data_IF_285248066931
#
_entry.id   IF_285248066931
#
_cell.length_a   1.000
_cell.length_b   1.000
_cell.length_c   1.000
_cell.angle_alpha   90.00
_cell.angle_beta   90.00
_cell.angle_gamma   90.00
#
_symmetry.space_group_name_H-M   'P 1'
#
loop_
_entity.id
_entity.type
_entity.pdbx_description
1 polymer ?
#
# COMPACT_ATOMS: atom_id res chain seq x y z
N UNK A 1 -16.45 -30.03 28.79
CA UNK A 1 -15.79 -28.63 29.22
C UNK A 1 -16.73 -27.41 27.79
N UNK A 2 -17.53 -26.53 28.43
CA UNK A 2 -18.33 -25.83 27.84
C UNK A 2 -17.85 -25.25 26.53
N UNK A 3 -17.81 -24.64 25.65
CA UNK A 3 -17.67 -23.99 25.20
C UNK A 3 -18.57 -22.61 24.96
N UNK A 4 -18.14 -22.12 25.84
CA UNK A 4 -19.36 -20.61 25.47
C UNK A 4 -18.96 -20.02 24.34
N UNK A 5 -19.06 -20.01 22.71
CA UNK A 5 -19.26 -19.88 21.99
C UNK A 5 -20.12 -18.56 21.72
N UNK A 6 -19.28 -17.17 22.06
CA UNK A 6 -19.60 -15.56 21.71
C UNK A 6 -19.36 -15.43 20.04
N UNK A 7 -20.92 -15.88 19.43
CA UNK A 7 -20.55 -15.43 17.96
C UNK A 7 -21.14 -13.75 18.02
N UNK A 8 -20.51 -13.10 16.94
CA UNK A 8 -20.43 -11.85 16.87
C UNK A 8 -20.13 -11.60 15.70
N UNK A 9 -21.30 -10.77 14.79
CA UNK A 9 -20.99 -9.86 13.70
C UNK A 9 -20.59 -8.62 13.52
N UNK A 10 -19.60 -7.97 13.32
CA UNK A 10 -20.03 -6.88 12.74
C UNK A 10 -20.01 -5.68 11.48
N UNK A 11 -20.35 -5.18 11.29
CA UNK A 11 -20.28 -4.56 9.62
C UNK A 11 -19.80 -2.88 10.05
N UNK A 12 -18.69 -2.73 9.01
CA UNK A 12 -18.41 -1.45 9.07
C UNK A 12 -18.62 -1.22 7.47
N UNK A 13 -19.11 0.14 7.32
CA UNK A 13 -19.13 0.63 5.77
C UNK A 13 -18.07 2.37 5.73
N UNK A 14 -17.70 1.99 4.97
CA UNK A 14 -16.83 3.78 4.60
C UNK A 14 -16.99 3.69 3.35
N UNK A 15 -16.34 4.93 2.58
CA UNK A 15 -16.01 5.18 1.39
C UNK A 15 -15.41 3.96 0.89
N UNK A 16 -14.25 3.89 1.20
CA UNK A 16 -13.27 2.50 1.04
C UNK A 16 -13.46 1.59 1.25
N UNK A 17 -14.11 0.97 2.27
CA UNK A 17 -13.87 0.15 3.07
C UNK A 17 -15.87 -0.28 3.23
N UNK A 18 -15.68 -1.81 3.00
CA UNK A 18 -17.23 -1.88 3.58
C UNK A 18 -16.98 -3.81 3.52
N UNK A 19 -16.80 -4.52 4.73
CA UNK A 19 -16.26 -5.37 5.64
C UNK A 19 -17.44 -5.61 6.66
N UNK A 20 -17.19 -7.50 7.00
CA UNK A 20 -17.58 -7.78 7.77
C UNK A 20 -16.76 -8.73 8.67
N UNK A 21 -16.91 -8.91 10.12
CA UNK A 21 -16.12 -9.63 11.07
C UNK A 21 -17.06 -10.65 11.64
N UNK A 22 -17.11 -11.84 11.48
CA UNK A 22 -17.21 -13.14 12.45
C UNK A 22 -15.97 -13.57 12.96
N UNK A 23 -16.44 -13.23 14.37
CA UNK A 23 -15.42 -14.09 15.44
C UNK A 23 -15.60 -15.18 16.07
N UNK A 24 -14.77 -16.54 15.83
CA UNK A 24 -14.94 -17.29 16.37
C UNK A 24 -14.64 -17.52 17.53
N UNK A 25 -14.08 -16.62 17.99
CA UNK A 25 -13.71 -17.04 19.76
C UNK A 25 -12.36 -15.58 19.64
N UNK A 26 -12.03 -15.55 21.13
CA UNK A 26 -11.44 -14.14 21.56
C UNK A 26 -10.04 -13.69 20.62
N UNK A 27 -9.70 -15.05 19.92
CA UNK A 27 -8.35 -14.81 19.39
C UNK A 27 -8.64 -14.91 17.98
N UNK A 28 -9.60 -15.51 17.35
CA UNK A 28 -9.81 -15.80 16.14
C UNK A 28 -10.85 -15.34 15.02
N UNK A 29 -10.72 -14.25 14.18
CA UNK A 29 -11.29 -13.61 13.65
C UNK A 29 -11.66 -13.72 12.06
N UNK A 30 -12.49 -14.46 11.33
CA UNK A 30 -12.49 -14.34 9.62
C UNK A 30 -13.17 -12.96 9.48
N UNK A 31 -12.45 -11.81 8.40
CA UNK A 31 -13.05 -10.48 8.01
C UNK A 31 -13.11 -11.00 6.73
N UNK A 32 -14.37 -10.62 5.89
CA UNK A 32 -14.82 -10.66 4.58
C UNK A 32 -15.48 -9.27 4.07
N UNK A 33 -15.15 -9.07 2.99
CA UNK A 33 -15.37 -7.63 2.10
C UNK A 33 -14.62 -7.06 1.23
N UNK A 34 -14.57 -5.74 1.54
CA UNK A 34 -13.85 -4.66 0.87
C UNK A 34 -12.88 -4.24 2.34
N UNK A 35 -11.78 -4.92 2.16
CA UNK A 35 -10.29 -4.86 3.20
C UNK A 35 -10.04 -3.10 3.65
N UNK A 36 -10.05 -2.49 4.12
CA UNK A 36 -9.29 -1.51 4.62
C UNK A 36 -7.51 -1.41 4.23
N UNK A 37 -7.75 -1.39 2.68
CA UNK A 37 -5.82 -2.13 2.21
C UNK A 37 -5.30 -0.30 1.63
N UNK A 38 -6.47 0.44 1.42
CA UNK A 38 -6.23 1.93 1.36
C UNK A 38 -6.38 2.63 2.34
N UNK A 39 -4.80 4.11 2.47
CA UNK A 39 -5.03 4.60 3.62
C UNK A 39 -3.59 4.06 4.63
N UNK A 40 -3.02 3.18 4.10
CA UNK A 40 -1.71 2.42 5.42
C UNK A 40 -0.92 3.46 5.71
N UNK A 41 -0.29 2.85 6.90
CA UNK A 41 0.69 3.44 7.35
C UNK A 41 1.51 4.21 6.67
N UNK A 42 2.75 4.82 6.02
CA UNK A 42 2.56 5.58 7.85
C UNK A 42 1.24 7.15 7.61
N UNK A 43 0.35 7.02 6.61
CA UNK A 43 -0.46 8.41 6.28
C UNK A 43 -1.34 8.97 7.35
N UNK A 44 -1.31 8.40 8.52
CA UNK A 44 -2.55 8.74 9.52
C UNK A 44 -1.36 9.94 10.45
N UNK A 45 -0.06 9.93 10.26
CA UNK A 45 0.95 10.99 10.32
C UNK A 45 0.66 12.18 9.91
N UNK A 46 0.98 12.33 8.79
CA UNK A 46 0.05 13.55 7.90
C UNK A 46 -1.26 14.10 8.60
N UNK A 47 -2.30 13.03 7.85
CA UNK A 47 -3.24 13.60 8.20
C UNK A 47 -3.66 13.72 10.17
N UNK A 48 -3.03 13.71 10.83
CA UNK A 48 -2.97 13.63 12.26
C UNK A 48 -4.38 12.62 12.76
N UNK A 49 -4.31 11.46 12.68
CA UNK A 49 -5.47 10.60 12.52
C UNK A 49 -4.86 9.23 13.86
N UNK A 50 -5.97 8.19 13.35
CA UNK A 50 -5.69 7.06 14.15
C UNK A 50 -4.73 6.02 13.13
N UNK A 51 -4.42 5.05 13.63
CA UNK A 51 -3.91 3.93 12.40
C UNK A 51 -5.20 3.79 11.63
N UNK A 52 -5.61 4.19 9.86
CA UNK A 52 -6.45 3.39 9.24
C UNK A 52 -5.89 1.87 8.76
N UNK A 53 -6.49 0.71 9.53
CA UNK A 53 -5.25 -0.63 9.15
C UNK A 53 -4.80 -0.83 8.55
N UNK A 54 -4.11 -2.07 8.87
CA UNK A 54 -2.79 -3.01 9.61
C UNK A 54 -2.06 -2.82 8.21
N UNK A 55 -2.47 -2.64 6.85
CA UNK A 55 -1.61 -2.71 5.98
C UNK A 55 -0.76 -1.24 5.19
N UNK A 56 0.64 -1.22 5.60
CA UNK A 56 1.17 -0.58 4.96
C UNK A 56 1.41 -0.32 3.47
N UNK A 57 1.58 1.31 2.97
CA UNK A 57 1.41 1.58 1.80
C UNK A 57 2.46 0.77 1.15
N UNK A 58 3.78 0.54 1.47
CA UNK A 58 3.95 0.03 0.64
C UNK A 58 4.21 -1.24 1.03
N UNK A 59 3.06 -2.23 1.59
CA UNK A 59 3.07 -3.39 0.99
C UNK A 59 1.86 -3.63 0.05
N UNK A 60 0.59 -2.92 -0.02
CA UNK A 60 -0.48 -3.74 -0.91
C UNK A 60 -1.35 -2.19 -1.13
N UNK A 61 -1.33 -1.23 -1.86
CA UNK A 61 -1.94 0.14 -2.28
C UNK A 61 -2.79 -0.04 -3.11
N UNK A 62 -4.53 -0.75 -3.20
CA UNK A 62 -5.33 -0.59 -3.81
C UNK A 62 -7.01 -1.06 -3.26
N UNK A 63 -8.19 -1.30 -4.01
CA UNK A 63 -9.03 -1.31 -3.07
C UNK A 63 -9.22 -2.69 -3.31
N UNK A 64 -9.08 -3.59 -2.50
CA UNK A 64 -9.49 -4.73 -3.07
C UNK A 64 -10.62 -5.68 -1.99
N UNK A 65 -11.47 -6.74 -2.16
CA UNK A 65 -12.42 -7.31 -2.19
C UNK A 65 -11.56 -8.82 -2.12
N UNK A 66 -11.99 -9.55 -0.70
CA UNK A 66 -11.45 -10.35 -0.11
C UNK A 66 -12.00 -11.06 0.67
N UNK A 67 -11.15 -11.63 1.88
CA UNK A 67 -11.24 -12.32 3.15
C UNK A 67 -9.80 -12.59 3.84
N UNK A 68 -9.82 -12.16 5.21
CA UNK A 68 -8.66 -12.56 6.03
C UNK A 68 -9.14 -12.83 7.26
N UNK A 69 -8.22 -13.85 7.26
CA UNK A 69 -8.32 -14.76 8.76
C UNK A 69 -7.01 -14.40 9.87
N UNK A 70 -7.57 -13.38 10.88
CA UNK A 70 -7.00 -13.31 11.96
C UNK A 70 -6.53 -14.09 12.70
N UNK A 71 -5.44 -14.15 13.46
CA UNK A 71 -5.45 -14.95 14.79
C UNK A 71 -4.08 -14.16 15.98
N UNK A 72 -5.08 -13.65 16.94
CA UNK A 72 -4.38 -13.24 17.77
C UNK A 72 -3.48 -14.36 18.73
N UNK A 73 -2.42 -13.95 19.01
CA UNK A 73 -1.11 -14.69 19.78
C UNK A 73 -0.98 -14.09 21.36
N UNK A 74 -0.50 -13.06 21.08
CA UNK A 74 -0.56 -12.67 22.63
C UNK A 74 -1.31 -11.01 22.55
N UNK A 75 -1.29 -10.54 24.10
CA UNK A 75 -1.56 -9.18 23.81
C UNK A 75 -1.02 -7.54 22.86
N UNK A 76 -1.96 -6.98 22.33
CA UNK A 76 -1.23 -6.60 20.66
C UNK A 76 -0.20 -7.54 19.80
N UNK A 77 -0.24 -9.18 19.61
CA UNK A 77 0.55 -9.42 18.87
C UNK A 77 -0.57 -10.33 18.09
N UNK A 78 -0.54 -10.26 16.23
CA UNK A 78 -1.67 -11.29 15.63
C UNK A 78 -0.62 -11.49 14.48
N UNK A 79 -1.26 -12.23 13.34
CA UNK A 79 -0.92 -13.03 12.59
C UNK A 79 -2.46 -12.94 11.64
N UNK A 80 -2.30 -12.63 10.40
CA UNK A 80 -2.79 -12.68 9.31
C UNK A 80 -3.08 -13.12 7.94
N UNK A 81 -3.82 -14.21 7.53
CA UNK A 81 -3.79 -14.68 6.06
C UNK A 81 -4.75 -14.14 5.36
N UNK A 82 -4.48 -13.55 4.10
CA UNK A 82 -5.12 -12.50 3.41
C UNK A 82 -4.91 -13.35 1.99
N UNK A 83 -6.62 -13.39 1.55
CA UNK A 83 -6.38 -13.84 0.40
C UNK A 83 -7.71 -12.33 -0.79
N UNK A 84 -7.16 -12.38 -1.97
CA UNK A 84 -7.50 -11.26 -2.53
C UNK A 84 -7.76 -11.70 -3.77
N UNK A 85 -9.19 -12.34 -4.75
CA UNK A 85 -9.02 -11.83 -5.97
C UNK A 85 -8.92 -10.87 -6.34
N UNK A 86 -7.63 -10.55 -7.33
CA UNK A 86 -7.29 -9.22 -7.90
C UNK A 86 -7.64 -9.46 -8.82
N UNK A 87 -9.09 -8.93 -9.57
CA UNK A 87 -9.43 -8.17 -10.24
C UNK A 87 -8.72 -6.99 -11.12
N UNK A 88 -7.81 -7.37 -12.46
CA UNK A 88 -7.51 -6.19 -12.99
C UNK A 88 -8.80 -5.66 -13.45
N UNK A 89 -8.87 -4.43 -13.03
CA UNK A 89 -9.85 -3.34 -13.54
C UNK A 89 -10.02 -2.95 -14.64
N UNK A 90 -10.73 -3.25 -15.97
CA UNK A 90 -10.58 -2.42 -17.23
C UNK A 90 -10.47 -0.90 -17.16
N UNK A 91 -9.38 -0.81 -17.64
CA UNK A 91 -9.66 0.71 -17.28
C UNK A 91 -10.43 1.72 -18.38
N UNK A 92 -11.49 0.77 -19.15
CA UNK A 92 -12.36 2.08 -19.84
C UNK A 92 -13.32 1.17 -19.97
N UNK A 93 -14.22 0.76 -19.02
CA UNK A 93 -15.84 1.22 -19.73
C UNK A 93 -16.24 -0.48 -20.26
N UNK A 94 -15.58 -1.07 -20.53
CA UNK A 94 -16.02 -2.27 -21.43
C UNK A 94 -15.63 -3.41 -20.33
N UNK A 95 -17.00 -3.78 -19.70
CA UNK A 95 -17.04 -4.92 -19.13
C UNK A 95 -15.83 -6.08 -19.79
N UNK A 96 -15.27 -7.19 -18.26
CA UNK A 96 -14.72 -8.07 -18.91
C UNK A 96 -14.73 -8.91 -19.80
N UNK A 97 -15.61 -8.97 -20.44
CA UNK A 97 -16.05 -9.52 -22.09
C UNK A 97 -14.99 -9.08 -23.18
N UNK A 98 -13.74 -9.09 -22.94
CA UNK A 98 -13.17 -9.40 -24.02
C UNK A 98 -10.79 -9.08 -24.46
N UNK A 99 -10.87 -9.45 -22.93
CA UNK A 99 -9.27 -9.92 -22.77
C UNK A 99 -8.56 -10.66 -23.44
N UNK A 100 -8.33 -10.83 -24.50
CA UNK A 100 -7.60 -12.09 -25.58
C UNK A 100 -5.84 -11.51 -25.42
N UNK A 101 -5.39 -12.67 -25.14
CA UNK A 101 -3.70 -12.79 -25.54
C UNK A 101 -3.59 -12.65 -26.90
N UNK A 102 -2.40 -12.78 -27.05
CA UNK A 102 -1.92 -12.51 -28.86
C UNK A 102 -2.49 -13.29 -29.62
N UNK A 103 -3.07 -14.41 -29.37
CA UNK A 103 -3.51 -15.81 -30.05
C UNK A 103 -5.30 -15.69 -29.98
N UNK A 104 -5.37 -14.67 -29.40
CA UNK A 104 -7.12 -14.29 -29.80
C UNK A 104 -7.68 -15.19 -28.39
N UNK A 105 -7.31 -15.69 -27.36
CA UNK A 105 -7.63 -16.60 -26.55
C UNK A 105 -8.17 -15.72 -25.42
N UNK A 106 -9.13 -15.60 -25.02
CA UNK A 106 -9.56 -15.20 -23.32
C UNK A 106 -8.92 -15.57 -22.29
N UNK A 107 -8.83 -14.02 -21.42
CA UNK A 107 -7.84 -14.21 -20.08
C UNK A 107 -8.53 -14.11 -18.95
N UNK A 108 -8.54 -14.98 -18.00
CA UNK A 108 -8.75 -15.18 -17.02
C UNK A 108 -7.63 -13.94 -16.28
N UNK A 109 -8.64 -12.62 -15.84
CA UNK A 109 -7.99 -11.77 -14.80
C UNK A 109 -8.29 -11.12 -13.44
N UNK A 110 -8.88 -12.83 -13.06
CA UNK A 110 -8.93 -12.70 -11.78
C UNK A 110 -8.32 -13.77 -10.88
N UNK A 111 -7.16 -13.12 -10.73
CA UNK A 111 -5.91 -13.60 -10.12
C UNK A 111 -5.73 -14.05 -8.49
N UNK A 112 -5.84 -14.90 -7.89
CA UNK A 112 -5.39 -15.35 -6.45
C UNK A 112 -4.37 -14.37 -6.11
N UNK A 113 -4.37 -13.81 -5.23
CA UNK A 113 -3.61 -12.80 -4.19
C UNK A 113 -3.60 -13.41 -2.74
N UNK A 114 -2.35 -13.33 -2.45
CA UNK A 114 -2.38 -13.68 -1.08
C UNK A 114 -1.14 -13.00 0.03
N UNK A 115 -1.82 -12.85 1.36
CA UNK A 115 -0.70 -12.11 2.18
C UNK A 115 -0.62 -12.66 3.42
N UNK A 116 0.56 -12.86 4.21
CA UNK A 116 0.89 -13.41 5.38
C UNK A 116 1.22 -11.74 6.43
N UNK A 117 0.82 -11.50 7.45
CA UNK A 117 0.92 -10.04 8.32
C UNK A 117 1.05 -10.43 9.42
N UNK A 118 2.09 -9.96 10.08
CA UNK A 118 2.52 -10.17 11.38
C UNK A 118 2.58 -8.96 12.00
N UNK A 119 1.48 -8.46 12.78
CA UNK A 119 1.41 -7.26 13.23
C UNK A 119 1.62 -7.31 14.43
N UNK A 120 2.27 -6.31 15.61
CA UNK A 120 2.45 -6.04 16.61
C UNK A 120 2.18 -4.45 17.63
N UNK A 121 1.33 -4.52 18.35
CA UNK A 121 1.49 -2.93 19.14
C UNK A 121 1.05 -3.30 20.46
N UNK A 122 2.12 -2.23 20.85
CA UNK A 122 2.54 -2.25 22.72
C UNK A 122 2.38 -0.86 22.98
N UNK A 123 1.88 -0.35 23.94
CA UNK A 123 1.64 0.69 24.72
C UNK A 123 2.53 0.70 25.61
N UNK A 124 3.44 1.85 26.63
CA UNK A 124 4.65 1.71 27.38
C UNK A 124 5.84 0.99 26.66
N UNK A 125 6.14 0.76 25.27
CA UNK A 125 7.13 0.26 25.14
C UNK A 125 7.84 1.02 25.85
N UNK A 126 9.36 0.51 26.38
CA UNK A 126 10.55 1.58 26.91
C UNK A 126 10.41 2.76 27.00
N UNK A 127 10.99 3.15 26.75
CA UNK A 127 11.07 4.91 27.09
C UNK A 127 10.11 5.69 26.14
N UNK A 128 9.15 4.81 24.85
CA UNK A 128 8.25 5.32 23.90
C UNK A 128 6.60 5.25 24.31
N UNK A 129 5.88 6.01 24.25
CA UNK A 129 4.23 6.11 24.65
C UNK A 129 3.79 4.49 23.79
N UNK A 130 4.08 4.36 22.43
CA UNK A 130 3.14 3.55 22.08
C UNK A 130 4.58 3.09 21.02
N UNK A 131 4.39 1.44 20.62
CA UNK A 131 5.23 1.03 19.37
C UNK A 131 4.60 0.14 18.83
N UNK A 132 4.51 0.64 16.88
CA UNK A 132 4.14 -0.74 16.71
C UNK A 132 4.75 -0.99 15.25
N UNK A 133 4.65 -2.24 14.59
CA UNK A 133 5.18 -3.07 14.08
C UNK A 133 4.35 -3.99 13.02
N UNK A 134 4.76 -4.02 12.16
CA UNK A 134 4.46 -4.87 10.98
C UNK A 134 5.10 -5.51 10.23
N UNK A 135 5.29 -6.58 9.81
CA UNK A 135 5.75 -7.61 8.99
C UNK A 135 5.07 -8.24 7.74
N UNK A 136 4.79 -7.53 6.57
CA UNK A 136 3.64 -8.34 5.56
C UNK A 136 4.83 -8.62 4.24
N UNK A 137 4.08 -10.31 4.19
CA UNK A 137 4.75 -11.11 2.79
C UNK A 137 3.42 -11.26 2.02
N UNK A 138 3.16 -10.38 0.79
CA UNK A 138 2.89 -10.65 -0.28
C UNK A 138 3.26 -11.67 -1.33
N UNK A 139 1.99 -12.02 -1.85
CA UNK A 139 2.27 -12.78 -3.43
C UNK A 139 1.49 -13.14 -4.50
N UNK A 140 1.23 -12.31 -5.85
CA UNK A 140 0.30 -12.61 -6.53
C UNK A 140 1.27 -13.52 -7.58
N UNK A 141 0.94 -14.54 -8.57
CA UNK A 141 1.41 -15.53 -9.92
C UNK A 141 0.54 -15.18 -11.03
N UNK A 142 1.15 -15.34 -11.82
CA UNK A 142 1.00 -14.82 -13.55
C UNK A 142 -0.38 -14.13 -13.75
N UNK A 143 -0.32 -12.96 -13.02
CA UNK A 143 -1.08 -11.65 -13.25
C UNK A 143 -0.71 -11.31 -14.90
N UNK A 144 -1.65 -11.32 -15.58
CA UNK A 144 -1.28 -10.72 -16.84
C UNK A 144 -1.64 -9.68 -17.16
N UNK A 145 -0.90 -8.85 -18.33
CA UNK A 145 -1.34 -7.55 -18.42
C UNK A 145 -2.19 -7.19 -19.08
N UNK A 146 -2.85 -5.91 -19.29
CA UNK A 146 -4.15 -5.53 -20.43
C UNK A 146 -3.33 -5.50 -22.09
N UNK A 147 -3.86 -5.94 -22.53
CA UNK A 147 -3.83 -5.92 -24.12
C UNK A 147 -4.61 -4.16 -24.28
N UNK A 148 -3.83 -3.50 -25.21
CA UNK A 148 -4.01 -2.66 -25.77
C UNK A 148 -5.25 -2.34 -26.75
N UNK A 149 -6.19 -1.22 -26.47
CA UNK A 149 -7.87 -1.21 -27.19
C UNK A 149 -6.93 -1.28 -29.17
N UNK A 150 -7.14 -3.07 -29.75
CA UNK A 150 -6.57 -2.55 -30.59
C UNK A 150 -6.32 -4.20 -31.07
N UNK A 151 -5.81 -4.53 -32.07
CA UNK A 151 -5.18 -5.81 -33.02
C UNK A 151 -3.69 -6.33 -32.59
N UNK A 152 -3.37 -5.58 -31.36
CA UNK A 152 -2.33 -6.22 -30.69
C UNK A 152 -2.10 -6.83 -29.12
N UNK A 153 -2.76 -7.79 -29.07
CA UNK A 153 -2.52 -8.92 -27.62
C UNK A 153 -0.87 -8.82 -26.77
N UNK A 154 -1.20 -8.68 -25.64
CA UNK A 154 -0.10 -9.21 -24.71
C UNK A 154 -0.26 -10.74 -24.53
N UNK A 155 1.08 -11.02 -23.97
CA UNK A 155 1.54 -12.16 -23.59
C UNK A 155 2.19 -11.65 -21.99
N UNK A 156 2.59 -10.79 -22.08
CA UNK A 156 3.25 -10.14 -20.66
C UNK A 156 2.53 -10.56 -19.51
N UNK A 157 2.63 -11.24 -18.45
CA UNK A 157 2.38 -11.68 -17.35
C UNK A 157 3.34 -11.62 -15.96
N UNK A 158 2.86 -11.25 -14.97
CA UNK A 158 3.86 -10.85 -13.64
C UNK A 158 3.61 -12.05 -12.35
N UNK A 159 4.40 -11.98 -12.09
CA UNK A 159 4.59 -12.87 -10.99
C UNK A 159 5.18 -12.21 -9.95
N UNK A 160 4.68 -11.23 -9.20
CA UNK A 160 5.19 -10.51 -7.79
C UNK A 160 5.34 -10.63 -6.75
N UNK A 161 6.64 -10.62 -5.75
CA UNK A 161 6.34 -10.75 -3.98
C UNK A 161 7.12 -10.09 -3.53
N UNK A 162 6.54 -9.47 -2.68
CA UNK A 162 6.54 -8.28 -2.01
C UNK A 162 6.56 -8.83 -0.23
N UNK A 163 7.87 -7.89 0.48
CA UNK A 163 8.47 -8.75 1.64
C UNK A 163 8.33 -7.09 2.32
N UNK A 164 7.16 -6.54 3.08
CA UNK A 164 7.34 -5.18 3.52
C UNK A 164 7.40 -5.23 4.87
N UNK A 165 8.17 -4.02 5.62
CA UNK A 165 7.98 -3.87 7.05
C UNK A 165 7.78 -2.41 7.40
N UNK A 166 6.88 -2.47 8.34
CA UNK A 166 7.07 -0.54 8.90
C UNK A 166 6.91 -1.04 10.42
N UNK A 167 7.39 0.46 11.00
CA UNK A 167 7.41 0.70 12.44
C UNK A 167 7.13 1.85 13.05
N UNK A 168 6.40 2.20 13.89
CA UNK A 168 6.79 3.42 14.64
C UNK A 168 6.39 3.12 15.88
N UNK A 169 7.48 4.67 16.80
CA UNK A 169 7.48 5.09 18.23
C UNK A 169 7.36 6.20 18.32
N UNK A 170 5.63 6.33 19.25
CA UNK A 170 5.03 7.83 19.37
C UNK A 170 5.60 8.27 20.74
N UNK A 171 6.13 9.74 21.28
CA UNK A 171 6.45 10.37 22.44
C UNK A 171 7.73 9.80 23.05
N UNK A 172 8.57 9.79 22.52
CA UNK A 172 9.54 9.01 22.56
C UNK A 172 10.39 9.56 23.33
N UNK A 173 10.97 8.54 24.68
CA UNK A 173 11.39 9.44 25.97
C UNK A 173 10.63 10.20 26.65
N UNK A 174 9.34 10.67 26.69
CA UNK A 174 8.27 11.34 27.24
C UNK A 174 8.57 12.99 25.89
N UNK A 175 9.33 13.02 25.02
CA UNK A 175 9.13 13.51 24.38
C UNK A 175 8.13 14.26 23.17
N UNK A 176 7.81 15.07 22.50
CA UNK A 176 7.22 15.81 21.66
C UNK A 176 6.50 14.88 20.43
N UNK A 177 8.24 14.28 19.96
CA UNK A 177 8.89 13.12 18.83
C UNK A 177 8.02 12.41 18.74
N UNK A 178 7.70 11.69 17.49
CA UNK A 178 7.12 10.36 16.84
C UNK A 178 8.10 10.35 15.87
N UNK A 179 8.66 8.95 15.69
CA UNK A 179 9.63 8.32 14.23
C UNK A 179 9.02 7.16 13.32
N UNK A 180 8.93 7.17 12.28
CA UNK A 180 8.27 6.18 11.91
C UNK A 180 8.95 5.75 10.49
N UNK A 181 9.48 4.53 10.50
CA UNK A 181 10.35 3.58 9.21
C UNK A 181 9.37 2.86 8.28
N UNK A 182 9.38 2.38 7.03
CA UNK A 182 9.04 1.85 6.28
C UNK A 182 10.35 1.02 5.17
N UNK A 183 10.54 -0.08 4.79
CA UNK A 183 11.01 -0.96 3.85
C UNK A 183 10.27 -1.90 3.40
N UNK A 184 10.64 -1.88 1.79
CA UNK A 184 9.63 -3.13 0.90
C UNK A 184 10.97 -3.35 0.14
N UNK A 185 10.81 -4.97 0.40
CA UNK A 185 11.88 -5.26 -1.15
C UNK A 185 10.85 -6.17 -1.93
N UNK A 186 11.36 -5.89 -3.18
CA UNK A 186 10.16 -7.21 -4.30
C UNK A 186 10.84 -7.47 -5.42
N UNK A 187 10.37 -8.63 -5.57
CA UNK A 187 10.60 -9.31 -7.11
C UNK A 187 9.88 -9.75 -7.81
N UNK A 188 10.23 -9.18 -9.11
CA UNK A 188 9.15 -9.10 -9.99
C UNK A 188 9.50 -10.38 -11.52
N UNK A 189 8.87 -11.55 -11.24
CA UNK A 189 9.20 -12.31 -12.63
C UNK A 189 8.26 -11.87 -13.55
N UNK A 190 8.63 -11.43 -14.45
CA UNK A 190 8.51 -11.04 -16.17
C UNK A 190 8.73 -12.23 -16.92
N UNK A 191 7.47 -12.49 -17.91
CA UNK A 191 7.10 -13.88 -18.91
C UNK A 191 6.53 -13.23 -19.47
N UNK A 192 7.00 -13.32 -21.00
CA UNK A 192 6.32 -12.49 -22.26
C UNK A 192 6.71 -11.12 -22.30
N UNK A 193 5.93 -10.48 -23.44
CA UNK A 193 5.96 -8.88 -23.79
C UNK A 193 5.25 -8.53 -24.12
N UNK A 194 4.92 -7.13 -24.32
CA UNK A 194 4.06 -6.02 -25.12
C UNK A 194 4.88 -5.92 -26.51
N UNK A 195 3.99 -6.46 -27.75
CA UNK A 195 4.68 -6.48 -28.86
C UNK A 195 4.97 -5.17 -28.73
N UNK A 196 4.60 -4.25 -28.58
CA UNK A 196 5.22 -2.59 -29.23
C UNK A 196 6.19 -2.29 -28.29
N UNK A 197 6.53 -2.29 -27.55
CA UNK A 197 7.65 -1.90 -26.47
C UNK A 197 8.90 -2.25 -26.29
N UNK A 198 8.43 -3.84 -26.92
CA UNK A 198 9.80 -4.88 -26.28
C UNK A 198 9.86 -5.09 -24.63
N UNK A 199 10.03 -5.90 -24.38
CA UNK A 199 10.42 -6.46 -22.27
C UNK A 199 9.09 -6.47 -21.29
N UNK A 200 9.57 -6.64 -20.37
CA UNK A 200 8.76 -7.20 -19.55
C UNK A 200 8.39 -5.73 -18.16
N UNK A 201 8.12 -6.77 -17.11
CA UNK A 201 7.86 -6.01 -15.69
C UNK A 201 9.27 -5.62 -15.35
N UNK A 202 9.96 -4.24 -14.95
CA UNK A 202 10.82 -3.60 -14.45
C UNK A 202 11.99 -4.31 -15.39
N UNK A 203 11.93 -4.71 -16.65
CA UNK A 203 12.99 -5.36 -17.71
C UNK A 203 12.95 -4.91 -18.86
N UNK A 204 13.95 -4.69 -19.98
CA UNK A 204 14.29 -5.10 -21.39
C UNK A 204 13.83 -6.18 -21.90
N UNK A 205 13.77 -7.30 -21.27
CA UNK A 205 13.68 -8.93 -21.73
C UNK A 205 12.36 -9.01 -21.64
N UNK A 206 11.96 -10.01 -22.95
CA UNK A 206 10.52 -10.82 -22.55
C UNK A 206 10.70 -11.82 -21.54
N UNK A 207 11.67 -12.32 -20.49
CA UNK A 207 11.51 -13.18 -19.75
C UNK A 207 12.87 -12.48 -18.52
N UNK A 208 12.01 -12.24 -17.53
CA UNK A 208 13.53 -11.86 -16.73
C UNK A 208 13.25 -11.83 -15.01
N UNK A 209 13.87 -11.91 -14.11
CA UNK A 209 13.59 -11.55 -12.74
C UNK A 209 14.27 -10.70 -12.09
N UNK A 210 13.47 -9.74 -12.17
CA UNK A 210 13.91 -8.11 -11.35
C UNK A 210 13.67 -8.19 -9.74
N UNK A 211 14.86 -7.99 -8.99
CA UNK A 211 14.59 -7.50 -7.89
C UNK A 211 14.62 -5.65 -7.18
N UNK A 212 14.16 -5.81 -6.46
CA UNK A 212 14.45 -4.34 -5.96
C UNK A 212 14.45 -3.71 -4.28
N UNK A 213 14.38 -2.38 -4.43
CA UNK A 213 13.77 -2.04 -2.65
C UNK A 213 13.67 -0.69 -2.79
N UNK A 214 12.80 -0.14 -1.65
CA UNK A 214 12.54 0.77 -1.33
C UNK A 214 12.26 0.95 0.28
N UNK A 215 12.64 2.13 0.50
CA UNK A 215 12.44 2.37 2.03
C UNK A 215 11.75 4.42 2.39
N UNK A 216 11.67 4.26 3.58
CA UNK A 216 11.52 5.50 3.65
C UNK A 216 11.20 5.66 5.27
N UNK A 217 11.69 6.83 5.90
CA UNK A 217 11.56 7.77 7.09
C UNK A 217 11.15 8.83 7.01
N UNK A 218 10.34 9.00 8.53
CA UNK A 218 9.67 10.29 9.02
C UNK A 218 9.81 10.55 10.64
N UNK A 219 9.77 11.77 10.68
CA UNK A 219 9.59 12.19 12.13
C UNK A 219 8.67 13.30 12.34
N UNK A 220 7.91 13.44 13.36
CA UNK A 220 6.71 14.47 13.61
C UNK A 220 6.87 14.94 15.21
N UNK A 221 6.78 16.36 14.90
CA UNK A 221 6.83 16.94 16.49
C UNK A 221 5.20 17.20 16.88
N UNK A 222 5.11 17.52 18.00
CA UNK A 222 4.09 17.85 18.14
C UNK A 222 3.66 19.33 18.86
N UNK A 223 3.88 20.37 18.49
CA UNK A 223 3.95 21.45 18.78
C UNK A 223 2.67 21.83 20.06
N UNK A 224 1.64 21.29 19.88
CA UNK A 224 0.52 21.42 20.73
C UNK A 224 -0.07 20.33 20.58
N UNK A 225 -1.52 19.74 21.41
CA UNK A 225 -1.84 18.57 21.56
C UNK A 225 -2.98 18.41 19.84
N UNK A 226 -3.33 19.89 19.47
CA UNK A 226 -4.18 19.65 18.33
C UNK A 226 -3.31 20.08 17.08
N UNK A 227 -2.10 20.40 17.30
CA UNK A 227 -0.86 20.93 16.17
C UNK A 227 0.21 20.27 15.89
N UNK A 228 0.39 19.28 14.94
CA UNK A 228 1.65 18.77 14.39
C UNK A 228 2.28 19.55 13.37
N UNK A 229 4.16 18.83 13.15
CA UNK A 229 4.54 19.49 12.26
C UNK A 229 5.82 18.13 12.00
N UNK A 230 5.72 17.80 10.62
CA UNK A 230 6.29 16.46 10.72
C UNK A 230 7.49 16.74 8.84
N UNK A 231 8.36 15.72 8.66
CA UNK A 231 8.74 15.95 7.49
C UNK A 231 8.68 14.12 7.34
N UNK A 232 8.81 14.03 5.80
CA UNK A 232 9.25 12.28 5.49
C UNK A 232 10.09 12.67 4.25
N UNK A 233 10.99 11.62 4.18
CA UNK A 233 11.82 11.15 2.92
C UNK A 233 11.54 9.80 2.78
N UNK A 234 11.44 9.49 1.54
CA UNK A 234 11.13 8.25 0.90
C UNK A 234 12.67 8.00 -0.43
N UNK A 235 12.67 6.92 -0.45
CA UNK A 235 13.67 6.63 -1.23
C UNK A 235 13.58 5.03 -1.86
N UNK A 236 13.02 5.66 -3.26
CA UNK A 236 12.67 4.26 -4.11
C UNK A 236 13.43 3.99 -5.06
N UNK A 237 13.96 2.64 -5.09
CA UNK A 237 15.20 2.26 -6.32
C UNK A 237 14.72 1.69 -7.55
N UNK A 238 15.78 1.39 -8.26
CA UNK A 238 15.11 1.56 -9.92
C UNK A 238 14.20 0.39 -10.43
N UNK A 239 14.24 -0.43 -9.30
CA UNK A 239 13.76 -2.10 -9.60
C UNK A 239 12.91 -2.38 -8.39
N UNK A 240 12.46 -1.44 -7.84
CA UNK A 240 11.51 -1.81 -6.53
C UNK A 240 9.99 -1.67 -7.70
N UNK A 241 9.72 -2.50 -7.37
CA UNK A 241 7.96 -2.57 -7.64
C UNK A 241 7.26 -1.80 -6.99
N UNK A 242 7.22 -0.43 -7.34
CA UNK A 242 6.33 0.93 -6.75
C UNK A 242 4.60 1.00 -7.04
N UNK A 243 3.84 0.30 -6.71
CA UNK A 243 2.42 0.88 -7.20
C UNK A 243 1.84 0.85 -5.59
N UNK A 244 0.93 1.83 -6.27
CA UNK A 244 -0.69 2.46 -5.19
C UNK A 244 -1.83 2.96 -6.13
N UNK A 245 -2.70 1.68 -6.41
CA UNK A 245 -3.44 1.74 -7.13
C UNK A 245 -4.78 2.42 -5.97
N UNK A 246 -4.79 3.15 -4.99
CA UNK A 246 -5.63 3.42 -4.38
C UNK A 246 -5.42 4.96 -4.04
N UNK A 247 -4.22 5.16 -4.06
CA UNK A 247 -3.89 6.40 -3.90
C UNK A 247 -4.21 7.74 -5.57
N UNK A 248 -5.04 8.39 -5.14
CA UNK A 248 -5.96 9.57 -5.62
C UNK A 248 -4.68 10.98 -5.31
N UNK A 249 -4.07 10.67 -4.68
CA UNK A 249 -3.23 12.02 -4.00
C UNK A 249 -1.92 12.21 -4.65
N UNK A 250 -2.15 13.38 -5.66
CA UNK A 250 -0.94 14.16 -6.68
C UNK A 250 0.49 14.03 -5.58
N UNK A 251 0.63 14.97 -4.30
CA UNK A 251 1.13 14.72 -3.17
C UNK A 251 2.17 13.38 -2.88
N UNK A 252 1.43 12.32 -3.46
CA UNK A 252 2.08 11.29 -2.63
C UNK A 252 3.42 10.53 -3.17
N UNK A 253 4.74 10.47 -2.57
CA UNK A 253 5.76 10.58 -2.21
C UNK A 253 6.43 8.56 -2.66
N UNK A 254 5.42 8.03 -2.00
CA UNK A 254 5.71 6.54 -1.81
C UNK A 254 5.51 5.51 -3.26
N UNK A 255 5.11 6.48 -4.59
CA UNK A 255 5.58 5.51 -5.64
C UNK A 255 6.85 6.26 -6.67
N UNK A 256 7.68 7.31 -5.69
CA UNK A 256 8.74 7.79 -6.39
C UNK A 256 10.01 6.96 -6.89
N UNK A 257 10.48 6.52 -8.11
CA UNK A 257 11.72 5.96 -8.36
C UNK A 257 12.98 7.05 -8.46
N UNK A 258 13.71 7.30 -7.33
CA UNK A 258 14.37 8.26 -6.70
C UNK A 258 14.14 8.53 -5.25
N UNK A 259 14.19 9.80 -5.23
CA UNK A 259 14.21 10.60 -4.11
C UNK A 259 12.79 11.19 -3.79
N UNK A 260 12.25 11.22 -2.48
CA UNK A 260 11.14 12.21 -2.18
C UNK A 260 10.97 12.42 -0.80
N UNK A 261 10.94 13.67 -0.90
CA UNK A 261 10.41 14.35 0.36
C UNK A 261 9.35 14.94 0.63
N UNK A 262 8.52 15.31 1.72
CA UNK A 262 7.14 15.35 2.14
C UNK A 262 7.21 16.68 3.82
N UNK A 263 7.31 17.67 3.92
CA UNK A 263 7.01 18.89 4.75
C UNK A 263 5.61 18.77 5.35
N UNK A 264 5.08 18.43 6.43
CA UNK A 264 3.75 18.59 6.57
C UNK A 264 3.19 19.51 8.13
N UNK A 265 2.11 19.89 7.79
CA UNK A 265 1.59 20.76 8.70
C UNK A 265 -0.05 20.24 9.01
N UNK A 266 -0.17 19.89 10.43
CA UNK A 266 -1.97 19.19 10.93
C UNK A 266 -2.39 19.73 11.94
N UNK A 267 -3.40 20.36 11.79
CA UNK A 267 -4.04 21.03 12.76
C UNK A 267 -5.70 21.24 12.72
N UNK A 268 -5.98 20.15 13.87
CA UNK A 268 -7.09 19.94 14.45
C UNK A 268 -7.86 20.87 15.66
N UNK A 269 -9.09 21.57 15.05
CA UNK A 269 -9.62 22.65 15.61
C UNK A 269 -11.07 22.25 15.85
N UNK A 270 -11.45 22.90 17.15
CA UNK A 270 -12.71 21.97 18.45
C UNK A 270 -14.28 21.94 16.64
N UNK A 271 -14.60 21.11 17.00
CA UNK A 271 -15.76 20.69 16.34
C UNK A 271 -15.57 20.48 14.75
N UNK A 272 -14.74 19.58 15.28
CA UNK A 272 -14.14 18.37 14.19
C UNK A 272 -13.73 18.96 12.96
N UNK A 273 -13.00 19.84 12.81
CA UNK A 273 -12.50 20.94 11.35
C UNK A 273 -10.91 20.54 11.41
N UNK A 274 -10.41 20.05 10.59
CA UNK A 274 -8.57 19.74 10.66
C UNK A 274 -8.12 20.61 9.41
N UNK A 275 -7.09 21.30 9.90
CA UNK A 275 -6.47 21.29 8.22
C UNK A 275 -5.25 20.98 7.85
N UNK A 276 -4.71 20.23 6.86
CA UNK A 276 -3.42 19.56 6.68
C UNK A 276 -3.31 20.44 5.49
N UNK A 277 -2.03 20.91 5.81
CA UNK A 277 -0.89 21.71 4.79
C UNK A 277 0.32 21.10 4.37
N UNK A 278 1.01 20.84 3.04
CA UNK A 278 2.00 20.15 3.06
C UNK A 278 2.70 20.68 1.80
N UNK A 279 3.76 20.31 1.83
CA UNK A 279 5.11 20.39 0.57
C UNK A 279 5.36 19.01 0.18
N UNK A 280 5.49 18.96 -0.98
CA UNK A 280 6.07 17.70 -1.48
C UNK A 280 7.53 17.75 -2.68
N UNK A 281 8.44 17.46 -2.81
CA UNK A 281 9.25 17.23 -3.80
C UNK A 281 9.79 15.78 -4.09
N UNK A 282 9.29 15.40 -5.48
CA UNK A 282 9.85 13.99 -6.07
C UNK A 282 11.28 14.20 -7.12
N UNK A 283 12.00 13.79 -6.51
CA UNK A 283 13.06 13.68 -7.86
C UNK A 283 13.38 12.63 -8.31
N UNK A 284 12.56 11.79 -9.32
CA UNK A 284 12.44 10.54 -10.15
C UNK A 284 13.93 11.10 -11.37
N UNK A 285 14.82 9.40 -10.62
CA UNK A 285 15.62 9.36 -11.13
C UNK A 285 15.68 8.24 -12.29
N UNK A 286 14.51 7.26 -12.45
CA UNK A 286 14.16 5.96 -13.22
C UNK A 286 12.95 6.62 -14.16
N UNK A 287 13.11 6.07 -15.24
CA UNK A 287 11.60 6.05 -15.69
C UNK A 287 11.18 4.86 -16.60
N UNK A 288 10.44 4.39 -17.15
CA UNK A 288 10.12 2.77 -18.04
C UNK A 288 8.69 3.62 -18.61
N UNK A 289 8.65 2.84 -20.07
CA UNK A 289 8.05 3.14 -21.38
C UNK A 289 6.47 3.34 -20.69
N UNK A 290 5.59 2.10 -19.90
CA UNK A 290 4.68 2.15 -19.57
C UNK A 290 4.66 2.04 -18.25
N UNK A 291 3.54 3.06 -17.98
CA UNK A 291 3.27 3.47 -16.47
C UNK A 291 4.65 3.31 -15.30
N UNK A 292 5.77 3.65 -15.57
CA UNK A 292 6.76 3.49 -15.20
C UNK A 292 7.26 1.79 -14.43
N UNK A 293 6.43 1.09 -15.03
CA UNK A 293 6.54 -0.59 -14.85
C UNK A 293 6.98 -1.41 -15.80
N UNK A 294 6.59 -0.99 -17.12
CA UNK A 294 7.04 -2.13 -17.70
C UNK A 294 8.11 -1.20 -19.26
N UNK A 295 9.12 -2.48 -19.80
CA UNK A 295 10.39 -2.04 -20.25
C UNK A 295 11.41 -1.90 -20.22
N UNK A 296 12.39 -1.15 -20.56
CA UNK A 296 13.92 -0.67 -20.32
C UNK A 296 13.88 0.84 -19.53
N UNK A 297 14.70 0.34 -18.39
CA UNK A 297 14.73 1.74 -17.31
C UNK A 297 15.64 2.31 -18.14
N UNK A 298 14.94 4.11 -18.65
CA UNK A 298 15.67 5.23 -18.88
C UNK A 298 16.05 6.06 -17.86
N UNK A 299 17.33 6.42 -17.27
CA UNK A 299 17.58 7.53 -16.64
C UNK A 299 17.24 8.63 -16.88
N UNK A 300 16.55 9.12 -15.50
CA UNK A 300 15.80 10.99 -15.92
C UNK A 300 16.28 11.77 -14.79
N UNK A 301 15.79 13.27 -15.28
CA UNK A 301 16.43 13.80 -14.10
C UNK A 301 14.95 14.64 -14.56
N UNK A 302 13.78 14.47 -13.31
CA UNK A 302 12.67 14.99 -13.45
C UNK A 302 12.59 15.37 -11.82
N UNK A 303 12.48 16.95 -11.78
CA UNK A 303 11.92 17.68 -10.44
C UNK A 303 10.64 17.60 -10.40
N UNK A 304 9.59 17.22 -9.26
CA UNK A 304 8.29 17.37 -9.25
C UNK A 304 8.13 18.32 -7.80
N UNK A 305 7.35 19.23 -8.03
CA UNK A 305 7.06 19.80 -6.59
C UNK A 305 5.87 20.09 -6.44
N UNK A 306 5.16 20.26 -5.28
CA UNK A 306 3.82 20.50 -4.97
C UNK A 306 3.60 20.91 -3.65
N UNK A 307 2.70 21.89 -3.59
CA UNK A 307 1.95 22.60 -2.40
C UNK A 307 0.21 22.09 -2.42
N UNK A 308 0.41 21.83 -1.39
CA UNK A 308 -1.27 21.29 -1.28
C UNK A 308 -1.60 21.62 0.54
N UNK A 309 -3.18 22.03 0.06
CA UNK A 309 -4.07 22.39 1.38
C UNK A 309 -5.09 21.40 1.33
N UNK A 310 -5.50 20.54 2.59
CA UNK A 310 -6.82 19.84 3.00
C UNK A 310 -7.37 20.04 4.25
N UNK A 311 -8.71 20.62 3.88
CA UNK A 311 -9.84 21.08 4.78
C UNK A 311 -10.90 19.58 5.35
N UNK A 312 -10.93 18.84 6.23
CA UNK A 312 -11.73 18.37 6.67
C UNK A 312 -13.03 18.51 7.78
N UNK A 313 -13.53 18.09 7.30
CA UNK A 313 -14.85 18.47 8.12
C UNK A 313 -15.76 16.97 8.63
N UNK A 314 -15.72 16.52 10.04
CA UNK A 314 -16.38 15.65 10.73
C UNK A 314 -17.37 15.53 11.67
N UNK A 315 -18.62 15.52 11.22
CA UNK A 315 -19.66 16.33 12.09
C UNK A 315 -20.26 14.99 12.46
#
# INVERSE_FOLDING_TARGET
>A
MKLKTVISLAICIGAFSAFANYSFNKNLTLTFGRLPTSHGAPRHFSMNESRKGNYPILSFGGNWDGMALSYGIAAGQAVKLVYTPVSSIPFDGQLTDGLTDKDGEAVDVNVPSYALIYEMEKSNFASANNFYFTLTYYSIKDMPTLPSTGATGSNLYLTLQRTSLYTELTGIAGSHFDVYAHAVSTKADSEGEIIQTKGGWLTDKDSDSVSGSAYGLGVRYSLAPNMKLGVEYFAGGENAFLYDSSSQDPANIYTTYGTGYHLFYSHDFEGGFKMVVGHTTKNSEYGRYVFNLIGATSEIDNTETNGYAKFIASF
#
